data_IF_340286974285
#
_entry.id   IF_340286974285
#
_cell.length_a   1.000
_cell.length_b   1.000
_cell.length_c   1.000
_cell.angle_alpha   90.00
_cell.angle_beta   90.00
_cell.angle_gamma   90.00
#
_symmetry.space_group_name_H-M   'P 1'
#
loop_
_entity.id
_entity.type
_entity.pdbx_description
1 polymer ?
#
# COMPACT_ATOMS: atom_id res chain seq x y z
N UNK A 1 -1.58 -3.50 -14.84
CA UNK A 1 -1.13 -3.14 -13.65
C UNK A 1 -1.11 -1.80 -13.44
N UNK A 2 -1.77 -1.57 -12.44
CA UNK A 2 -1.82 -0.47 -11.55
C UNK A 2 -0.63 -0.57 -10.50
N UNK A 3 0.30 0.82 -9.67
CA UNK A 3 1.08 1.03 -9.33
C UNK A 3 0.48 1.74 -7.67
N UNK A 4 0.30 1.27 -6.83
CA UNK A 4 0.36 1.63 -5.49
C UNK A 4 1.52 2.26 -4.88
N UNK A 5 1.60 3.20 -4.36
CA UNK A 5 2.60 3.59 -3.02
C UNK A 5 2.47 3.44 -1.89
N UNK A 6 2.63 2.52 -0.92
CA UNK A 6 2.52 1.81 -0.03
C UNK A 6 3.77 2.20 1.20
N UNK A 7 3.35 2.09 2.80
CA UNK A 7 4.15 2.55 3.54
C UNK A 7 4.39 0.68 4.21
N UNK A 8 5.15 0.07 4.27
CA UNK A 8 5.39 -0.98 5.31
C UNK A 8 5.43 -0.50 6.86
N UNK A 9 5.07 -1.59 7.29
CA UNK A 9 5.29 -1.55 9.04
C UNK A 9 6.82 -1.38 9.54
N UNK A 10 7.61 -2.12 8.72
CA UNK A 10 8.87 -2.31 9.04
C UNK A 10 9.64 -2.73 7.55
N UNK A 11 11.34 -2.51 7.90
CA UNK A 11 12.03 -2.77 6.86
C UNK A 11 11.83 -4.95 6.16
N UNK A 12 10.77 -5.29 6.68
CA UNK A 12 10.73 -6.93 6.57
C UNK A 12 9.63 -6.92 5.55
N UNK A 13 8.78 -5.48 4.96
CA UNK A 13 8.28 -5.55 4.04
C UNK A 13 6.66 -6.64 3.93
N UNK A 14 6.72 -7.08 5.09
CA UNK A 14 4.91 -8.08 5.43
C UNK A 14 3.77 -7.15 5.34
N UNK A 15 3.73 -6.44 6.53
CA UNK A 15 2.55 -6.08 6.69
C UNK A 15 2.52 -4.39 5.82
N UNK A 16 1.39 -4.09 5.02
CA UNK A 16 1.10 -3.07 4.56
C UNK A 16 0.49 -1.90 5.93
N UNK A 17 1.18 -0.60 6.59
CA UNK A 17 0.50 0.24 7.10
C UNK A 17 -0.60 1.10 6.46
N UNK A 18 0.07 1.83 5.51
CA UNK A 18 -0.93 3.35 4.55
C UNK A 18 -0.46 2.84 3.44
N UNK A 19 -1.37 3.71 2.65
CA UNK A 19 -1.56 3.91 0.75
C UNK A 19 -1.43 5.42 0.13
N UNK A 20 -0.73 5.44 0.01
CA UNK A 20 -0.53 6.94 -0.88
C UNK A 20 -0.84 6.99 -2.26
N UNK A 21 -1.10 8.51 -2.52
CA UNK A 21 -1.15 8.81 -4.10
C UNK A 21 0.61 8.96 -4.33
N UNK A 22 1.29 9.29 -4.08
CA UNK A 22 2.22 9.69 -4.65
C UNK A 22 3.43 8.89 -3.14
N UNK A 23 5.10 8.58 -4.26
CA UNK A 23 6.03 8.87 -3.59
C UNK A 23 6.20 9.91 -2.23
N UNK A 24 6.59 9.50 -0.94
CA UNK A 24 6.77 10.06 0.17
C UNK A 24 7.80 10.67 0.53
N UNK A 25 8.52 11.77 1.54
CA UNK A 25 9.83 11.84 2.13
C UNK A 25 10.26 10.54 2.22
N UNK A 26 11.43 10.21 2.41
CA UNK A 26 12.44 8.61 2.70
C UNK A 26 12.68 8.91 4.37
N UNK A 27 12.94 10.19 4.79
CA UNK A 27 13.58 10.54 5.93
C UNK A 27 12.05 10.37 6.81
N UNK A 28 10.83 10.42 6.77
CA UNK A 28 9.45 10.50 7.41
C UNK A 28 9.16 8.91 7.01
N UNK A 29 9.07 8.05 5.78
CA UNK A 29 8.70 6.75 5.61
C UNK A 29 9.39 6.38 4.95
N UNK A 30 10.53 5.74 6.31
CA UNK A 30 11.61 4.98 5.23
C UNK A 30 10.91 3.71 4.74
N UNK A 31 10.04 3.15 5.30
CA UNK A 31 9.86 1.57 4.72
C UNK A 31 8.53 1.59 3.49
N UNK A 32 9.02 2.84 2.71
CA UNK A 32 7.88 2.90 1.62
C UNK A 32 8.54 2.19 0.08
N UNK A 33 7.64 1.92 -0.81
CA UNK A 33 7.76 1.61 -1.79
C UNK A 33 6.39 1.56 -2.52
N UNK A 34 7.11 1.27 -4.08
CA UNK A 34 6.11 1.41 -4.91
C UNK A 34 5.71 -0.44 -5.27
N UNK A 35 4.67 -0.96 -5.09
CA UNK A 35 4.24 -2.13 -5.42
C UNK A 35 2.96 -2.03 -6.95
N UNK A 36 2.99 -3.23 -7.12
CA UNK A 36 2.15 -3.31 -7.78
C UNK A 36 0.59 -4.09 -7.03
N UNK A 37 -1.06 -3.63 -8.05
CA UNK A 37 -1.88 -3.66 -7.23
C UNK A 37 -1.86 -5.11 -7.14
N UNK A 38 -1.54 -6.00 -7.99
CA UNK A 38 -1.31 -7.42 -8.04
C UNK A 38 -0.74 -8.15 -6.70
N UNK A 39 0.40 -6.94 -6.05
CA UNK A 39 0.72 -8.01 -4.82
C UNK A 39 -0.16 -8.34 -3.69
N UNK A 40 0.62 -9.35 -3.35
CA UNK A 40 -0.60 -10.60 -2.31
C UNK A 40 -0.56 -9.76 -1.38
N UNK A 41 0.42 -8.65 -0.62
CA UNK A 41 0.60 -7.96 0.62
C UNK A 41 -0.98 -6.98 0.48
N UNK A 42 -0.57 -6.13 -1.36
CA UNK A 42 -2.11 -5.53 -1.14
C UNK A 42 -3.13 -5.69 -1.15
N UNK A 43 -3.40 -7.15 -2.06
CA UNK A 43 -4.89 -7.54 -1.64
C UNK A 43 -5.20 -7.63 -0.02
N UNK A 44 -4.48 -8.34 0.63
CA UNK A 44 -4.95 -8.34 1.65
C UNK A 44 -5.14 -7.38 2.42
N UNK A 45 -4.51 -6.25 2.37
CA UNK A 45 -4.48 -5.16 3.04
C UNK A 45 -5.70 -4.23 2.62
N UNK A 46 -5.98 -4.28 1.17
CA UNK A 46 -7.52 -3.79 0.73
C UNK A 46 -8.48 -4.33 1.59
N UNK A 47 -8.56 -5.80 1.13
CA UNK A 47 -9.84 -6.69 1.64
C UNK A 47 -9.58 -6.27 3.34
N UNK A 48 -9.09 -5.95 3.85
CA UNK A 48 -9.06 -5.98 5.34
C UNK A 48 -9.73 -4.21 5.67
N UNK A 49 -10.02 -3.54 4.93
CA UNK A 49 -10.39 -2.38 5.12
C UNK A 49 -11.94 -2.06 4.73
N UNK A 50 -12.67 -1.36 5.59
CA UNK A 50 -13.99 -1.31 5.43
C UNK A 50 -14.16 -0.68 4.14
N UNK A 51 -15.26 -0.86 3.29
CA UNK A 51 -16.07 -0.07 2.41
C UNK A 51 -15.37 1.35 2.03
N UNK A 52 -16.01 1.68 2.74
CA UNK A 52 -15.36 3.60 2.88
C UNK A 52 -13.93 3.29 2.93
N UNK A 53 -12.91 3.10 3.47
CA UNK A 53 -11.38 2.70 3.04
C UNK A 53 -10.98 2.38 1.77
N UNK A 54 -11.73 1.70 1.49
CA UNK A 54 -11.63 1.11 -0.35
C UNK A 54 -11.87 2.46 -1.48
N UNK A 55 -12.35 3.31 -0.95
CA UNK A 55 -12.85 4.23 -1.62
C UNK A 55 -11.37 5.22 -2.44
N UNK A 56 -11.84 5.06 -4.06
CA UNK A 56 -10.36 5.70 -4.46
C UNK A 56 -8.95 5.23 -3.99
N UNK A 57 -9.27 3.78 -3.68
CA UNK A 57 -8.00 3.05 -3.63
C UNK A 57 -8.29 2.36 -5.33
N UNK A 58 -6.84 1.85 -5.88
CA UNK A 58 -7.07 1.31 -7.25
C UNK A 58 -7.51 -0.52 -6.74
N UNK A 59 -8.36 -1.31 -7.04
CA UNK A 59 -8.63 -2.93 -6.82
C UNK A 59 -7.36 -3.22 -7.18
N UNK A 60 -7.31 -4.29 -6.19
CA UNK A 60 -6.35 -5.56 -6.55
C UNK A 60 -6.28 -5.88 -7.73
N UNK A 61 -5.58 -6.27 -8.46
CA UNK A 61 -5.46 -6.58 -10.53
C UNK A 61 -4.94 -8.67 -10.59
#
# INVERSE_FOLDING_TARGET
>A
MTTAFVEFFDAAETIILSVFSCPQDINIYPNQAAISTSDNRYASFYNGLPPIGRAGLPAPG
#
